data_IF_336028472062
#
_entry.id   IF_336028472062
#
_cell.length_a   1.000
_cell.length_b   1.000
_cell.length_c   1.000
_cell.angle_alpha   90.00
_cell.angle_beta   90.00
_cell.angle_gamma   90.00
#
_symmetry.space_group_name_H-M   'P 1'
#
loop_
_entity.id
_entity.type
_entity.pdbx_description
1 polymer ?
#
# COMPACT_ATOMS: atom_id res chain seq x y z
N UNK A 1 20.69 8.95 -22.32
CA UNK A 1 19.46 9.26 -22.21
C UNK A 1 19.41 10.14 -21.28
N UNK A 2 18.62 11.57 -22.06
CA UNK A 2 18.18 12.36 -21.30
C UNK A 2 17.37 12.35 -20.08
N UNK A 3 16.97 11.54 -19.93
CA UNK A 3 16.28 11.38 -18.44
C UNK A 3 17.01 10.85 -17.14
N UNK A 4 18.37 9.94 -17.88
CA UNK A 4 19.10 10.13 -16.60
C UNK A 4 20.02 10.86 -16.09
N UNK A 5 20.42 12.20 -16.99
CA UNK A 5 20.96 13.42 -16.57
C UNK A 5 20.39 13.91 -15.50
N UNK A 6 19.77 13.54 -15.63
CA UNK A 6 18.38 14.29 -14.44
C UNK A 6 18.60 14.15 -13.07
N UNK A 7 19.51 13.12 -12.77
CA UNK A 7 19.64 12.21 -11.33
C UNK A 7 21.58 12.10 -11.44
N UNK A 8 21.57 12.19 -9.76
CA UNK A 8 22.71 11.74 -9.17
C UNK A 8 22.50 10.69 -8.57
N UNK A 9 24.13 9.89 -8.13
CA UNK A 9 24.03 8.67 -7.64
C UNK A 9 24.64 9.21 -6.23
N UNK A 10 24.52 8.69 -5.33
CA UNK A 10 25.18 9.01 -4.16
C UNK A 10 25.24 7.69 -3.59
N UNK A 11 26.57 7.37 -2.28
CA UNK A 11 26.68 6.00 -1.98
C UNK A 11 26.40 6.82 -0.21
N UNK A 12 25.59 5.63 0.30
CA UNK A 12 25.88 5.67 1.33
C UNK A 12 26.64 5.36 2.71
N UNK A 13 27.12 5.96 3.70
CA UNK A 13 27.96 5.83 5.23
C UNK A 13 28.33 4.41 4.69
N UNK A 14 29.68 3.79 5.01
CA UNK A 14 29.83 2.36 5.00
C UNK A 14 29.00 1.56 5.75
N UNK A 15 28.86 2.23 7.33
CA UNK A 15 28.02 1.26 8.54
C UNK A 15 26.52 1.06 7.64
N UNK A 16 26.27 1.83 7.43
CA UNK A 16 24.52 1.55 6.77
C UNK A 16 24.57 0.53 5.24
N UNK A 17 25.75 0.43 4.46
CA UNK A 17 26.10 -0.37 3.82
C UNK A 17 25.87 -1.27 4.10
N UNK A 18 26.83 -1.75 4.84
CA UNK A 18 27.03 -2.90 6.04
C UNK A 18 26.03 -3.84 6.36
N UNK A 19 25.09 -2.70 7.61
CA UNK A 19 23.77 -2.99 7.62
C UNK A 19 22.63 -3.15 6.96
N UNK A 20 22.36 -2.84 5.70
CA UNK A 20 21.62 -3.10 4.75
C UNK A 20 22.11 -4.19 4.08
N UNK A 21 23.18 -4.55 4.09
CA UNK A 21 23.82 -5.91 3.93
C UNK A 21 23.66 -6.89 4.74
N UNK A 22 23.30 -6.84 5.73
CA UNK A 22 23.47 -7.62 6.80
C UNK A 22 22.24 -8.19 6.92
N UNK A 23 21.02 -7.28 6.62
CA UNK A 23 19.74 -7.27 7.02
C UNK A 23 19.15 -7.70 5.61
N UNK A 24 19.82 -7.77 4.02
CA UNK A 24 19.20 -7.97 2.72
C UNK A 24 19.75 -9.60 2.98
N UNK A 25 21.03 -9.99 3.70
CA UNK A 25 21.02 -11.50 3.91
C UNK A 25 20.53 -12.09 4.47
N UNK A 26 19.75 -11.72 5.72
CA UNK A 26 18.70 -12.34 6.77
C UNK A 26 17.12 -12.63 5.83
N UNK A 27 16.86 -11.57 5.62
CA UNK A 27 15.43 -10.98 5.35
C UNK A 27 15.18 -11.21 3.68
N UNK A 28 16.36 -11.40 2.62
CA UNK A 28 16.34 -11.57 1.25
C UNK A 28 17.05 -12.24 0.17
N UNK A 29 17.64 -13.10 0.75
CA UNK A 29 18.77 -13.83 0.12
C UNK A 29 18.61 -14.43 -1.17
N UNK A 30 17.93 -14.33 -1.61
CA UNK A 30 16.98 -14.33 -3.21
C UNK A 30 17.41 -13.43 -3.91
N UNK A 31 17.69 -12.32 -3.34
CA UNK A 31 18.49 -10.91 -3.70
C UNK A 31 19.38 -11.05 -5.14
N UNK A 32 20.43 -11.86 -5.40
CA UNK A 32 21.35 -12.02 -6.29
C UNK A 32 21.16 -12.77 -7.57
N UNK A 33 19.58 -13.56 -7.49
CA UNK A 33 19.13 -13.80 -8.49
C UNK A 33 18.57 -13.05 -9.31
N UNK A 34 17.64 -12.09 -9.14
CA UNK A 34 17.61 -10.65 -9.97
C UNK A 34 18.58 -10.12 -10.45
N UNK A 35 19.55 -9.93 -9.54
CA UNK A 35 20.43 -8.92 -9.97
C UNK A 35 21.97 -9.73 -10.87
N UNK A 36 21.29 -11.01 -11.19
CA UNK A 36 21.92 -11.66 -12.52
C UNK A 36 21.63 -11.59 -13.77
N UNK A 37 22.29 -11.25 -14.39
CA UNK A 37 22.06 -10.38 -15.94
C UNK A 37 21.65 -11.34 -16.70
N UNK A 38 21.87 -12.86 -16.93
CA UNK A 38 21.12 -13.61 -17.61
C UNK A 38 19.64 -14.14 -17.10
N UNK A 39 19.61 -14.05 -15.94
CA UNK A 39 18.12 -13.85 -15.27
C UNK A 39 17.20 -12.77 -15.40
N UNK A 40 18.02 -11.59 -15.50
CA UNK A 40 16.96 -10.65 -15.51
C UNK A 40 16.86 -10.26 -17.46
N UNK A 41 17.44 -10.64 -18.03
CA UNK A 41 17.19 -10.53 -19.35
C UNK A 41 16.16 -11.45 -20.16
N UNK A 42 16.11 -12.80 -19.26
CA UNK A 42 15.21 -13.71 -19.45
C UNK A 42 13.93 -13.15 -19.22
N UNK A 43 13.38 -11.93 -18.40
CA UNK A 43 12.12 -11.46 -17.91
C UNK A 43 12.33 -10.08 -18.80
N UNK A 44 13.06 -9.37 -18.53
CA UNK A 44 12.98 -8.46 -18.83
C UNK A 44 14.33 -7.60 -19.72
N UNK A 45 14.27 -8.33 -20.82
CA UNK A 45 15.06 -8.06 -21.96
C UNK A 45 15.83 -6.56 -22.51
N UNK A 46 14.37 -5.95 -22.33
CA UNK A 46 14.64 -4.55 -22.65
C UNK A 46 14.49 -3.36 -21.72
N UNK A 47 14.95 -4.06 -20.02
CA UNK A 47 14.31 -2.92 -19.15
C UNK A 47 15.30 -3.24 -18.44
N UNK A 48 16.29 -2.08 -18.59
CA UNK A 48 18.02 -1.70 -17.56
C UNK A 48 17.55 -1.85 -15.95
N UNK A 49 18.69 -3.54 -15.34
CA UNK A 49 18.45 -4.13 -14.21
C UNK A 49 18.37 -2.63 -12.99
N UNK A 50 17.54 -2.93 -12.23
CA UNK A 50 17.73 -2.11 -10.47
C UNK A 50 19.23 -2.01 -10.29
N UNK A 51 19.20 -0.70 -9.67
CA UNK A 51 20.22 -0.53 -9.06
C UNK A 51 20.38 0.21 -7.50
N UNK A 52 21.09 -0.63 -6.70
CA UNK A 52 21.06 -0.26 -5.34
C UNK A 52 21.88 0.46 -5.24
N UNK A 53 22.11 2.09 -5.07
CA UNK A 53 22.31 2.56 -4.83
C UNK A 53 20.80 4.22 -4.68
N UNK A 54 21.46 5.67 -4.06
CA UNK A 54 20.73 6.44 -3.29
C UNK A 54 20.38 7.47 -5.36
N UNK A 55 19.43 7.31 -5.50
CA UNK A 55 19.20 8.23 -6.82
C UNK A 55 18.34 9.32 -6.01
N UNK A 56 19.15 10.65 -6.55
CA UNK A 56 18.87 11.70 -5.87
C UNK A 56 17.98 12.91 -7.00
N UNK A 57 17.10 13.15 -7.71
CA UNK A 57 17.04 14.51 -8.24
C UNK A 57 18.23 15.44 -8.07
N UNK A 58 18.52 15.84 -9.59
CA UNK A 58 19.17 17.34 -9.56
C UNK A 58 18.28 18.41 -9.57
N UNK A 59 18.48 19.60 -8.83
CA UNK A 59 17.10 20.54 -8.33
C UNK A 59 16.94 21.14 -9.91
N UNK A 60 17.36 21.00 -10.83
CA UNK A 60 17.41 21.93 -11.97
C UNK A 60 16.72 20.88 -12.82
N UNK A 61 16.73 19.44 -12.34
CA UNK A 61 16.18 19.12 -13.40
C UNK A 61 14.73 18.15 -13.46
N UNK A 62 14.15 19.13 -12.09
CA UNK A 62 12.88 18.48 -11.72
C UNK A 62 11.82 19.96 -12.18
N UNK A 63 11.95 21.00 -12.58
CA UNK A 63 11.53 22.25 -12.08
C UNK A 63 10.07 22.23 -12.54
N UNK A 64 9.56 21.45 -13.64
CA UNK A 64 8.28 21.22 -14.07
C UNK A 64 7.52 20.40 -13.64
N UNK A 65 7.95 19.10 -12.86
CA UNK A 65 7.30 17.94 -12.15
C UNK A 65 6.37 18.84 -10.81
N UNK A 66 6.65 19.80 -10.16
CA UNK A 66 5.84 20.56 -9.06
C UNK A 66 4.69 21.09 -9.84
N UNK A 67 4.94 21.52 -11.22
CA UNK A 67 3.69 21.80 -11.48
C UNK A 67 2.41 20.95 -11.78
N UNK A 68 2.57 19.73 -11.68
CA UNK A 68 1.78 18.58 -12.43
C UNK A 68 1.17 18.34 -11.18
N UNK A 69 1.41 18.43 -9.99
CA UNK A 69 0.68 17.84 -8.51
C UNK A 69 -0.23 18.68 -8.44
N UNK A 70 -1.01 18.03 -7.95
CA UNK A 70 -2.57 19.07 -7.52
C UNK A 70 -2.15 19.47 -5.77
N UNK A 71 -2.10 20.65 -6.15
CA UNK A 71 -2.45 21.46 -4.10
C UNK A 71 -1.31 22.13 -4.11
N UNK A 72 -0.22 22.46 -4.98
CA UNK A 72 1.32 23.13 -4.97
C UNK A 72 1.20 24.62 -4.32
N UNK A 73 1.66 24.78 -2.73
CA UNK A 73 1.93 25.87 -2.57
C UNK A 73 2.76 26.78 -3.22
N UNK A 74 2.80 27.89 -2.68
CA UNK A 74 4.27 29.12 -3.47
C UNK A 74 5.21 28.90 -2.32
N UNK A 75 5.01 28.20 -1.33
CA UNK A 75 6.32 27.49 -0.38
C UNK A 75 6.70 26.69 -0.81
N UNK A 76 6.14 25.17 -1.48
CA UNK A 76 6.03 24.14 -2.21
C UNK A 76 6.44 24.28 -3.54
N UNK A 77 6.53 25.29 -4.30
CA UNK A 77 5.87 25.53 -5.85
C UNK A 77 7.64 25.49 -6.51
N UNK A 78 8.31 25.80 -5.76
CA UNK A 78 10.32 26.17 -6.01
C UNK A 78 10.83 24.88 -5.03
N UNK A 79 11.77 24.52 -5.97
CA UNK A 79 12.90 24.09 -5.11
C UNK A 79 13.66 25.15 -4.50
N UNK A 80 13.67 26.16 -4.88
CA UNK A 80 14.72 27.51 -4.30
C UNK A 80 14.14 27.88 -2.85
N UNK A 81 12.95 27.66 -2.55
CA UNK A 81 12.38 27.81 -0.80
C UNK A 81 12.56 26.37 0.05
N UNK A 82 13.29 25.73 -0.48
CA UNK A 82 13.68 24.26 0.48
C UNK A 82 14.97 24.29 1.74
N UNK A 83 14.43 23.91 2.90
CA UNK A 83 15.47 23.02 3.31
C UNK A 83 16.35 22.72 2.71
N UNK A 84 17.71 22.56 2.85
CA UNK A 84 19.04 22.33 2.24
C UNK A 84 19.89 21.06 3.48
N UNK A 85 19.72 21.81 4.50
CA UNK A 85 20.07 21.49 5.78
C UNK A 85 19.41 21.53 7.04
N UNK A 86 19.12 19.85 7.62
CA UNK A 86 18.22 19.69 8.58
C UNK A 86 18.32 20.69 9.82
N UNK A 87 19.22 21.19 10.29
CA UNK A 87 19.86 22.16 11.33
C UNK A 87 18.86 23.82 10.83
N UNK A 88 18.88 23.50 9.90
CA UNK A 88 17.90 24.94 9.48
C UNK A 88 16.40 24.79 9.76
N UNK A 89 15.58 23.37 10.36
CA UNK A 89 14.44 23.17 9.95
C UNK A 89 13.85 23.50 11.37
N UNK A 90 13.15 24.10 12.04
CA UNK A 90 12.48 24.78 13.39
C UNK A 90 12.25 23.20 13.85
N UNK A 91 12.42 22.99 15.24
CA UNK A 91 12.60 21.78 16.28
C UNK A 91 11.58 20.85 16.05
N UNK A 92 10.26 21.49 16.53
CA UNK A 92 8.64 21.24 15.99
C UNK A 92 8.14 20.76 14.60
N UNK A 93 9.13 21.00 13.43
CA UNK A 93 9.31 20.54 11.80
C UNK A 93 9.75 19.44 11.83
N UNK A 94 11.56 19.36 12.05
CA UNK A 94 12.05 18.23 12.38
C UNK A 94 11.65 17.19 12.85
N UNK A 95 11.17 17.15 14.09
CA UNK A 95 10.45 15.62 14.60
C UNK A 95 9.06 15.78 13.68
N UNK A 96 8.70 16.45 13.40
CA UNK A 96 7.46 15.91 12.34
C UNK A 96 8.19 15.13 10.89
N UNK A 97 8.98 15.88 10.33
CA UNK A 97 10.34 15.15 9.15
C UNK A 97 10.43 13.93 9.58
N UNK A 98 11.24 13.72 11.17
CA UNK A 98 11.65 12.99 11.11
C UNK A 98 10.68 11.91 11.60
N UNK A 99 9.44 11.47 12.09
CA UNK A 99 8.33 10.74 11.96
C UNK A 99 7.77 10.20 10.58
N UNK A 100 8.30 11.75 9.43
CA UNK A 100 7.38 11.05 8.14
C UNK A 100 8.49 10.20 7.33
N UNK A 101 9.33 10.37 7.34
CA UNK A 101 10.76 9.72 6.79
C UNK A 101 10.89 8.40 7.61
N UNK A 102 10.90 8.38 8.68
CA UNK A 102 10.99 7.18 9.49
C UNK A 102 9.61 5.72 9.12
N UNK A 103 8.40 6.39 9.07
CA UNK A 103 7.34 6.21 8.44
C UNK A 103 7.18 5.51 7.11
N UNK A 104 7.77 5.81 6.15
CA UNK A 104 8.20 5.94 4.83
C UNK A 104 9.54 5.15 4.66
N UNK A 105 10.23 4.95 5.72
CA UNK A 105 11.60 3.81 5.28
C UNK A 105 11.20 2.79 6.23
N UNK A 106 10.43 2.53 7.37
CA UNK A 106 9.37 1.07 7.64
C UNK A 106 8.87 0.68 6.84
N UNK A 107 8.34 1.30 5.70
CA UNK A 107 7.35 0.24 5.06
C UNK A 107 8.03 -0.34 3.81
N UNK A 108 9.16 0.23 3.48
CA UNK A 108 10.06 -0.74 2.41
C UNK A 108 10.20 -1.82 2.83
N UNK A 109 10.75 -1.63 3.96
CA UNK A 109 11.13 -3.17 4.75
C UNK A 109 10.46 -3.70 4.85
N UNK A 110 9.18 -3.56 5.12
CA UNK A 110 7.85 -4.30 6.06
C UNK A 110 7.32 -5.05 4.11
N UNK A 111 7.49 -4.53 3.32
CA UNK A 111 6.71 -4.98 1.84
C UNK A 111 7.87 -6.23 1.63
N UNK A 112 9.12 -5.92 1.94
CA UNK A 112 10.17 -7.26 1.48
C UNK A 112 9.57 -8.23 2.15
N UNK A 113 9.34 -8.14 3.81
CA UNK A 113 9.17 -9.25 4.74
C UNK A 113 7.84 -10.05 4.27
N UNK A 114 6.89 -9.24 3.71
CA UNK A 114 5.27 -9.71 3.40
C UNK A 114 5.77 -10.19 2.61
N UNK A 115 6.03 -9.72 1.37
CA UNK A 115 6.14 -10.38 0.03
C UNK A 115 7.08 -11.95 -0.13
N UNK A 116 8.22 -12.12 0.64
CA UNK A 116 8.83 -13.13 0.73
C UNK A 116 8.04 -14.04 1.10
N UNK A 117 7.12 -14.11 1.82
CA UNK A 117 6.27 -14.92 2.31
C UNK A 117 5.98 -15.62 1.06
N UNK A 118 5.25 -15.26 0.30
CA UNK A 118 4.24 -15.70 -0.76
C UNK A 118 5.56 -16.17 -2.08
N UNK A 119 7.06 -15.42 -2.33
CA UNK A 119 7.42 -16.18 -3.23
C UNK A 119 8.60 -17.36 -2.84
N UNK A 120 8.79 -17.72 -1.05
CA UNK A 120 9.15 -18.94 -1.28
C UNK A 120 8.23 -19.66 -1.10
N UNK A 121 6.90 -19.87 -0.56
CA UNK A 121 6.15 -20.88 -1.07
C UNK A 121 5.75 -21.39 -2.78
N UNK A 122 6.01 -20.40 -3.74
CA UNK A 122 5.99 -20.57 -5.17
C UNK A 122 7.33 -21.17 -5.37
N UNK A 123 8.75 -20.99 -4.91
CA UNK A 123 10.18 -21.08 -5.20
C UNK A 123 9.67 -22.54 -4.80
N UNK A 124 9.70 -23.08 -3.07
CA UNK A 124 9.93 -24.10 -2.48
C UNK A 124 8.58 -25.55 -2.90
N UNK A 125 8.38 -25.07 -4.25
CA UNK A 125 6.97 -25.80 -4.15
C UNK A 125 5.92 -26.45 -3.27
N UNK A 126 6.30 -25.46 -1.88
CA UNK A 126 5.30 -25.87 -0.61
C UNK A 126 3.90 -25.19 -0.99
N UNK A 127 3.64 -25.43 -1.70
CA UNK A 127 2.09 -24.83 -2.10
C UNK A 127 1.10 -25.56 -1.31
N UNK A 128 0.65 -24.33 -0.64
CA UNK A 128 -0.50 -24.93 0.41
C UNK A 128 -1.90 -25.46 -0.37
N UNK A 129 -1.35 -25.46 -1.46
CA UNK A 129 -2.79 -26.17 -2.48
C UNK A 129 -2.95 -24.69 -3.51
N UNK A 130 -3.45 -23.48 -2.28
CA UNK A 130 -4.22 -22.56 -2.78
C UNK A 130 -3.31 -21.44 -3.92
N UNK A 131 -2.08 -21.33 -3.62
CA UNK A 131 -1.53 -20.30 -4.51
C UNK A 131 -1.35 -21.02 -5.65
N UNK A 132 -1.31 -22.37 -5.80
CA UNK A 132 -0.93 -23.51 -6.89
C UNK A 132 -2.36 -23.48 -7.88
N UNK A 133 -3.09 -23.44 -7.50
CA UNK A 133 -4.55 -23.24 -7.77
C UNK A 133 -4.62 -22.38 -8.33
N UNK A 134 -4.26 -21.01 -8.17
CA UNK A 134 -4.66 -19.66 -8.33
C UNK A 134 -3.62 -19.44 -9.92
N UNK A 135 -2.22 -19.81 -9.45
CA UNK A 135 -1.08 -20.15 -10.65
C UNK A 135 -1.70 -20.98 -12.00
N UNK A 136 -2.45 -22.11 -11.73
CA UNK A 136 -2.59 -23.14 -12.64
C UNK A 136 -4.10 -22.68 -13.55
N UNK A 137 -4.90 -21.85 -12.70
CA UNK A 137 -6.21 -20.98 -13.44
C UNK A 137 -6.00 -20.30 -13.84
N UNK A 138 -4.96 -19.12 -13.54
CA UNK A 138 -4.10 -18.41 -14.44
C UNK A 138 -4.07 -18.73 -15.89
N UNK A 139 -3.14 -19.60 -15.63
CA UNK A 139 -2.64 -20.55 -16.92
C UNK A 139 -3.40 -21.48 -17.80
N UNK A 140 -4.94 -21.44 -17.08
CA UNK A 140 -6.06 -22.70 -17.70
C UNK A 140 -6.93 -21.53 -18.59
N UNK A 141 -6.87 -20.35 -18.12
CA UNK A 141 -7.51 -18.88 -18.60
C UNK A 141 -6.73 -18.40 -19.64
N UNK A 142 -4.98 -18.45 -19.86
CA UNK A 142 -4.34 -18.15 -20.40
C UNK A 142 -3.32 -18.18 -20.68
N UNK A 143 -3.26 -19.39 -21.33
CA UNK A 143 -1.48 -20.17 -21.25
C UNK A 143 -0.67 -19.22 -21.45
N UNK A 144 -0.80 -18.21 -22.11
CA UNK A 144 0.35 -17.53 -22.88
C UNK A 144 0.41 -16.36 -21.81
N UNK A 145 -0.09 -15.81 -20.81
CA UNK A 145 -0.08 -15.67 -19.80
C UNK A 145 1.28 -15.42 -18.56
N UNK A 146 1.24 -15.01 -17.11
CA UNK A 146 2.22 -15.39 -16.45
C UNK A 146 2.62 -16.46 -15.83
N UNK A 147 3.58 -17.15 -16.21
CA UNK A 147 4.05 -18.32 -15.44
C UNK A 147 4.24 -18.05 -13.81
N UNK A 148 4.65 -19.46 -13.27
CA UNK A 148 5.24 -19.11 -11.52
C UNK A 148 6.37 -18.87 -11.40
N UNK A 149 7.56 -19.46 -12.28
CA UNK A 149 8.79 -19.01 -12.18
C UNK A 149 8.94 -16.63 -12.74
N UNK A 150 7.80 -16.27 -14.26
CA UNK A 150 7.75 -15.23 -14.05
C UNK A 150 6.99 -14.47 -12.69
N UNK A 151 6.08 -14.58 -12.23
CA UNK A 151 5.47 -14.54 -11.03
C UNK A 151 6.34 -13.76 -9.88
N UNK A 152 7.10 -15.27 -9.71
CA UNK A 152 8.37 -15.14 -8.51
C UNK A 152 9.02 -14.46 -8.91
N UNK A 153 9.80 -14.41 -9.66
CA UNK A 153 10.49 -13.68 -10.20
C UNK A 153 10.38 -11.91 -10.65
N UNK A 154 8.81 -11.72 -10.90
CA UNK A 154 8.28 -10.20 -10.26
C UNK A 154 8.63 -9.85 -9.28
N UNK A 155 8.11 -10.87 -8.33
CA UNK A 155 8.32 -10.23 -6.70
C UNK A 155 9.20 -10.08 -6.09
N UNK A 156 10.51 -10.87 -6.27
CA UNK A 156 11.61 -10.90 -5.74
C UNK A 156 12.19 -9.24 -6.41
N UNK A 157 12.07 -8.44 -7.99
CA UNK A 157 11.82 -7.76 -8.42
C UNK A 157 11.80 -6.19 -7.53
N UNK A 158 10.74 -6.62 -7.37
CA UNK A 158 9.65 -5.71 -6.08
C UNK A 158 10.45 -5.34 -4.82
N UNK A 159 10.63 -6.53 -4.36
CA UNK A 159 12.07 -6.40 -2.96
C UNK A 159 13.04 -5.83 -3.44
N UNK A 160 13.31 -5.53 -4.54
CA UNK A 160 15.07 -5.41 -5.06
C UNK A 160 14.65 -3.83 -5.22
N UNK A 161 13.29 -3.51 -5.03
CA UNK A 161 13.21 -1.84 -5.45
C UNK A 161 13.26 -1.40 -4.57
N UNK A 162 11.65 -2.43 -3.63
CA UNK A 162 11.96 -1.72 -2.08
C UNK A 162 12.92 -1.50 -1.44
N UNK A 163 13.81 -2.23 -1.50
CA UNK A 163 15.28 -2.33 -0.56
C UNK A 163 15.93 -0.87 -0.88
N UNK A 164 15.95 -0.67 -2.26
CA UNK A 164 16.24 0.35 -2.91
C UNK A 164 15.41 1.70 -2.41
N UNK A 165 14.26 1.46 -2.24
CA UNK A 165 13.74 2.44 -1.52
C UNK A 165 14.27 2.94 0.01
N UNK A 166 14.31 2.09 0.67
CA UNK A 166 14.84 1.90 2.17
C UNK A 166 16.29 2.52 2.23
N UNK A 167 17.04 1.67 1.08
CA UNK A 167 18.42 2.72 0.92
C UNK A 167 18.37 4.49 0.45
N UNK A 168 17.03 4.26 -0.10
CA UNK A 168 16.93 6.14 -0.64
C UNK A 168 16.35 6.86 0.83
N UNK A 169 15.67 6.42 1.49
CA UNK A 169 15.61 6.52 2.64
C UNK A 169 16.65 6.96 3.45
N UNK A 170 17.50 5.83 3.50
CA UNK A 170 18.54 5.82 4.85
C UNK A 170 19.21 7.21 4.38
N UNK A 171 19.62 7.27 2.75
CA UNK A 171 20.12 8.44 2.41
C UNK A 171 19.44 9.69 2.47
N UNK A 172 18.58 10.07 2.34
CA UNK A 172 17.68 11.19 3.32
C UNK A 172 18.23 11.44 4.98
N UNK A 173 18.41 10.70 5.92
CA UNK A 173 18.43 10.33 7.14
C UNK A 173 19.94 10.88 6.98
N UNK A 174 20.75 10.26 5.98
CA UNK A 174 22.26 9.84 6.72
C UNK A 174 23.59 10.82 5.89
N UNK A 175 22.84 11.37 4.41
CA UNK A 175 23.80 11.96 4.09
C UNK A 175 23.75 13.56 4.17
N UNK A 176 23.01 14.34 5.15
CA UNK A 176 23.06 15.43 5.51
C UNK A 176 23.97 15.08 7.44
N UNK A 177 24.57 15.30 6.98
CA UNK A 177 25.34 15.49 9.03
C UNK A 177 24.79 16.24 9.46
N UNK A 178 24.18 17.44 9.44
CA UNK A 178 22.84 18.39 10.41
C UNK A 178 22.17 17.20 10.76
N UNK A 179 21.48 16.15 9.84
CA UNK A 179 20.56 15.61 10.61
C UNK A 179 20.85 14.65 11.70
N UNK A 180 22.13 14.57 11.57
CA UNK A 180 22.22 13.41 12.79
C UNK A 180 22.61 14.11 14.02
N UNK A 181 23.11 15.48 13.80
CA UNK A 181 23.47 16.55 14.76
C UNK A 181 22.93 16.13 16.38
N UNK A 182 23.08 15.75 17.34
CA UNK A 182 22.67 15.32 18.98
C UNK A 182 21.66 17.00 18.95
N UNK A 183 20.13 16.56 19.07
CA UNK A 183 19.31 17.36 19.52
C UNK A 183 18.47 16.38 21.00
N UNK A 184 18.51 17.76 22.06
CA UNK A 184 18.35 16.92 22.99
C UNK A 184 18.68 15.55 23.58
N UNK A 185 20.32 15.52 23.39
CA UNK A 185 20.97 14.47 23.77
C UNK A 185 20.76 13.01 22.87
N UNK A 186 20.17 13.10 21.89
CA UNK A 186 19.56 12.41 20.92
C UNK A 186 20.75 12.51 19.55
N UNK A 187 21.13 11.18 18.98
CA UNK A 187 21.38 11.32 17.23
C UNK A 187 19.94 10.72 16.74
N UNK A 188 19.20 11.33 16.39
CA UNK A 188 18.31 10.28 15.11
C UNK A 188 18.21 10.18 14.16
N UNK A 189 18.93 10.47 13.35
CA UNK A 189 19.36 9.60 12.38
C UNK A 189 19.62 8.44 12.45
N UNK A 190 20.51 7.96 12.98
CA UNK A 190 21.39 7.16 13.63
C UNK A 190 20.28 6.32 14.63
N UNK A 191 20.11 6.32 15.56
CA UNK A 191 18.94 5.49 16.26
C UNK A 191 17.66 5.26 15.55
N UNK A 192 17.17 5.88 14.67
CA UNK A 192 16.12 5.59 13.46
C UNK A 192 16.29 4.76 12.77
N UNK A 193 17.65 4.76 12.10
CA UNK A 193 18.37 3.62 10.94
C UNK A 193 18.40 2.55 11.84
N UNK A 194 19.27 2.44 13.16
CA UNK A 194 19.15 0.94 14.16
C UNK A 194 18.20 0.35 14.64
N UNK A 195 16.90 1.21 14.63
CA UNK A 195 15.73 1.05 14.92
C UNK A 195 15.21 -0.35 13.50
N UNK A 196 14.95 0.69 12.75
CA UNK A 196 14.11 0.48 11.49
C UNK A 196 15.01 -0.90 10.36
N UNK A 197 16.26 -1.17 11.13
CA UNK A 197 17.25 -2.52 10.80
C UNK A 197 16.65 -3.62 11.73
N UNK A 198 16.58 -3.16 13.26
CA UNK A 198 15.77 -4.16 14.06
C UNK A 198 14.33 -4.38 13.56
N UNK A 199 13.58 -3.69 13.31
CA UNK A 199 11.88 -4.21 13.14
C UNK A 199 12.28 -5.64 12.78
N UNK A 200 11.36 -6.37 13.49
CA UNK A 200 10.74 -7.73 12.97
C UNK A 200 9.42 -7.31 12.22
N UNK A 201 9.07 -8.79 11.87
CA UNK A 201 7.32 -8.93 11.01
C UNK A 201 6.26 -8.40 12.05
N UNK A 202 5.57 -7.42 12.28
CA UNK A 202 4.42 -7.15 13.34
C UNK A 202 5.19 -6.07 13.72
N UNK A 203 6.18 -5.50 14.16
CA UNK A 203 6.90 -3.94 14.46
C UNK A 203 6.72 -2.72 13.43
N UNK A 204 6.21 -2.71 12.12
CA UNK A 204 6.10 -1.93 11.40
C UNK A 204 5.44 -0.87 11.71
N UNK A 205 5.66 0.59 11.38
CA UNK A 205 5.00 1.64 11.98
C UNK A 205 3.57 1.98 11.63
N UNK A 206 3.27 0.88 10.66
CA UNK A 206 2.34 1.12 9.64
C UNK A 206 1.43 -0.37 10.02
N UNK A 207 0.07 -0.22 10.31
CA UNK A 207 -0.31 -1.58 10.23
C UNK A 207 -0.33 -2.60 9.15
N UNK A 208 -0.75 -1.95 8.01
CA UNK A 208 -0.84 -2.67 6.65
C UNK A 208 0.26 -3.65 6.61
N UNK A 209 1.46 -2.94 6.94
CA UNK A 209 2.65 -3.77 6.75
C UNK A 209 3.01 -4.81 7.61
N UNK A 210 2.18 -4.75 9.18
CA UNK A 210 2.20 -5.78 10.12
C UNK A 210 1.11 -7.06 9.66
N UNK A 211 0.50 -6.73 8.56
CA UNK A 211 -0.29 -7.74 7.95
C UNK A 211 0.18 -9.10 7.30
N UNK A 212 0.82 -10.45 7.34
CA UNK A 212 1.68 -11.40 6.61
C UNK A 212 0.62 -11.89 5.62
N UNK A 213 1.20 -11.34 4.36
CA UNK A 213 0.85 -12.33 2.90
C UNK A 213 0.50 -13.73 3.24
N UNK A 214 -0.69 -14.55 3.19
CA UNK A 214 -0.94 -15.80 3.29
C UNK A 214 -0.74 -16.01 1.81
N UNK A 215 -1.45 -15.55 0.68
CA UNK A 215 -1.79 -15.72 -0.60
C UNK A 215 -1.16 -14.96 -1.78
N UNK A 216 -0.96 -15.26 -3.07
CA UNK A 216 -0.87 -14.41 -4.23
C UNK A 216 -1.90 -13.26 -4.21
N UNK A 217 -3.24 -13.63 -3.97
CA UNK A 217 -3.81 -12.56 -3.62
C UNK A 217 -3.89 -11.54 -3.06
N UNK A 218 -3.23 -11.79 -1.60
CA UNK A 218 -2.48 -10.82 -0.92
C UNK A 218 -1.60 -9.73 -1.51
N UNK A 219 -0.93 -10.43 -2.42
CA UNK A 219 -0.16 -9.43 -2.79
C UNK A 219 -0.24 -8.71 -4.06
N UNK A 220 -1.37 -9.51 -4.75
CA UNK A 220 -1.92 -8.69 -5.82
C UNK A 220 -3.27 -7.51 -5.86
N UNK A 221 -3.52 -7.93 -4.11
CA UNK A 221 -4.64 -6.90 -3.60
C UNK A 221 -3.59 -5.70 -3.25
N UNK A 222 -2.39 -5.89 -2.48
CA UNK A 222 -1.38 -5.12 -1.69
C UNK A 222 -1.17 -4.31 -2.93
N UNK A 223 -0.33 -4.95 -3.48
CA UNK A 223 0.66 -4.18 -4.92
C UNK A 223 -0.60 -3.18 -5.86
N UNK A 224 -2.14 -3.32 -6.23
CA UNK A 224 -3.03 -2.69 -6.46
C UNK A 224 -3.52 -1.89 -5.75
N UNK A 225 -3.48 -2.10 -4.45
CA UNK A 225 -3.78 -1.03 -3.34
C UNK A 225 -3.64 -0.50 -2.22
N UNK A 226 -2.32 -1.03 -1.43
CA UNK A 226 -1.71 -0.31 -0.80
C UNK A 226 -0.41 0.56 -1.47
N UNK A 227 0.56 -0.05 -2.41
CA UNK A 227 1.55 0.76 -2.88
C UNK A 227 1.34 1.66 -3.39
N UNK A 228 -0.34 1.71 -3.98
CA UNK A 228 -0.91 3.12 -4.36
C UNK A 228 -0.94 4.16 -3.32
N UNK A 229 -1.39 3.43 -2.49
CA UNK A 229 -0.88 4.39 -1.13
C UNK A 229 0.11 5.75 -1.00
N UNK A 230 1.43 4.36 -1.22
CA UNK A 230 2.98 4.78 -1.99
C UNK A 230 2.67 5.67 -2.45
N UNK A 231 2.40 5.70 -3.52
CA UNK A 231 2.26 6.59 -4.97
C UNK A 231 1.81 8.10 -4.65
N UNK A 232 0.65 7.94 -3.59
CA UNK A 232 0.09 9.50 -3.40
C UNK A 232 0.85 9.66 -2.74
N UNK A 233 1.85 9.50 -1.42
CA UNK A 233 2.93 9.57 -0.37
C UNK A 233 3.95 10.09 -1.25
N UNK A 234 4.37 9.63 -2.23
CA UNK A 234 5.64 9.82 -2.56
C UNK A 234 5.46 10.99 -3.60
N UNK A 235 4.09 11.25 -4.23
CA UNK A 235 3.90 12.28 -5.30
C UNK A 235 3.20 13.40 -4.15
N UNK A 236 3.01 13.34 -3.16
CA UNK A 236 2.91 14.60 -2.02
C UNK A 236 3.86 14.50 -1.46
N UNK A 237 4.91 14.43 -0.92
CA UNK A 237 6.12 14.44 -0.37
C UNK A 237 7.05 14.96 -1.84
N UNK A 238 6.72 14.85 -2.96
CA UNK A 238 8.06 15.43 -3.53
C UNK A 238 7.46 17.16 -3.25
N UNK A 239 6.54 17.62 -2.42
CA UNK A 239 6.67 19.00 -2.29
C UNK A 239 7.12 19.12 -1.00
N UNK A 240 8.32 18.39 -0.42
CA UNK A 240 8.59 18.25 1.50
C UNK A 240 9.23 19.58 1.35
N UNK A 241 9.31 20.41 2.85
CA UNK A 241 10.08 21.49 3.27
C UNK A 241 11.51 21.15 2.95
N UNK A 242 11.64 19.69 3.56
CA UNK A 242 13.43 19.79 3.43
C UNK A 242 13.45 18.89 1.86
N UNK A 243 14.54 19.57 1.14
CA UNK A 243 15.11 19.35 0.02
C UNK A 243 15.40 17.97 -0.64
N UNK A 244 16.34 17.31 0.62
CA UNK A 244 16.78 15.63 0.23
C UNK A 244 15.46 14.94 -0.37
N UNK A 245 15.05 15.07 1.06
CA UNK A 245 13.99 14.07 1.14
C UNK A 245 12.78 14.33 -0.12
N UNK A 246 12.74 15.94 -0.52
CA UNK A 246 11.79 15.77 -1.76
C UNK A 246 12.42 15.37 -3.38
N UNK A 247 13.80 15.55 -3.40
CA UNK A 247 14.64 15.71 -4.77
C UNK A 247 14.52 13.75 -4.95
N UNK A 248 14.22 12.57 -3.58
CA UNK A 248 14.69 11.58 -3.58
C UNK A 248 13.58 10.87 -4.12
N UNK A 249 12.08 11.47 -4.14
CA UNK A 249 10.76 10.90 -4.39
C UNK A 249 10.73 10.60 -5.75
N UNK A 250 11.21 11.24 -6.69
CA UNK A 250 11.08 10.97 -8.52
C UNK A 250 11.36 9.42 -9.08
N UNK A 251 12.45 9.40 -8.12
CA UNK A 251 12.95 7.78 -9.02
C UNK A 251 11.96 6.69 -8.89
N UNK A 252 11.87 6.90 -7.58
CA UNK A 252 11.00 5.80 -6.65
C UNK A 252 9.55 6.00 -6.88
N UNK A 253 9.18 6.63 -7.11
CA UNK A 253 7.53 7.28 -7.90
C UNK A 253 7.68 7.03 -9.42
N UNK A 254 8.02 6.76 -10.65
CA UNK A 254 7.54 7.53 -11.44
C UNK A 254 8.64 6.06 -12.44
N UNK A 255 9.59 5.55 -11.66
CA UNK A 255 10.00 3.72 -12.89
C UNK A 255 9.66 2.62 -12.02
N UNK A 256 9.99 2.52 -10.73
CA UNK A 256 9.89 1.35 -9.49
C UNK A 256 8.15 1.43 -8.99
N UNK A 257 7.61 2.24 -8.37
CA UNK A 257 6.62 2.43 -7.97
C UNK A 257 5.46 2.30 -9.04
N UNK A 258 5.58 2.88 -10.19
CA UNK A 258 4.53 2.57 -11.39
C UNK A 258 4.73 0.62 -11.91
N UNK A 259 6.23 0.41 -11.58
CA UNK A 259 6.21 -0.95 -11.87
C UNK A 259 5.52 -2.08 -11.04
N UNK A 260 5.69 -1.74 -9.52
CA UNK A 260 4.66 -2.26 -8.64
C UNK A 260 3.04 -2.34 -8.72
N UNK A 261 2.73 -1.26 -8.95
CA UNK A 261 1.26 -0.92 -9.59
C UNK A 261 0.85 -1.70 -10.73
N UNK A 262 1.66 -1.65 -12.10
CA UNK A 262 0.93 -2.23 -12.71
C UNK A 262 1.31 -3.71 -12.84
N UNK A 263 2.04 -4.48 -11.90
CA UNK A 263 2.36 -6.18 -11.88
C UNK A 263 1.38 -6.20 -10.85
N UNK A 264 1.03 -5.68 -9.95
CA UNK A 264 -0.48 -5.93 -9.04
C UNK A 264 -1.32 -6.29 -9.65
N UNK A 265 -1.82 -4.87 -10.48
CA UNK A 265 -2.96 -4.83 -10.97
C UNK A 265 -3.13 -5.88 -12.55
N UNK A 266 -2.03 -6.31 -13.30
CA UNK A 266 -2.16 -7.41 -14.25
C UNK A 266 -2.25 -8.64 -13.31
N UNK A 267 -1.24 -9.03 -12.06
CA UNK A 267 -1.67 -10.08 -11.91
C UNK A 267 -3.08 -10.26 -11.09
N UNK A 268 -3.74 -9.22 -10.30
CA UNK A 268 -5.16 -9.22 -9.78
C UNK A 268 -6.24 -9.91 -10.88
N UNK A 269 -6.33 -8.74 -12.22
CA UNK A 269 -6.69 -9.36 -13.46
C UNK A 269 -6.87 -10.91 -13.75
N UNK A 270 -5.65 -11.22 -13.79
CA UNK A 270 -5.24 -12.79 -14.09
C UNK A 270 -5.77 -13.53 -12.87
N UNK A 271 -6.01 -13.12 -12.11
CA UNK A 271 -6.78 -13.96 -10.37
C UNK A 271 -8.25 -13.63 -10.84
N UNK A 272 -8.66 -12.97 -11.04
CA UNK A 272 -10.22 -12.23 -10.98
C UNK A 272 -10.53 -13.15 -12.23
N UNK A 273 -10.27 -13.18 -13.47
CA UNK A 273 -10.36 -13.93 -14.69
C UNK A 273 -10.91 -15.26 -14.40
N UNK A 274 -9.64 -15.99 -14.04
CA UNK A 274 -9.28 -17.16 -13.01
C UNK A 274 -10.47 -17.72 -12.28
N UNK A 275 -10.73 -16.61 -11.25
CA UNK A 275 -11.58 -17.32 -10.16
C UNK A 275 -13.42 -17.36 -11.05
N UNK A 276 -13.42 -16.87 -12.44
CA UNK A 276 -14.86 -16.87 -12.89
C UNK A 276 -14.58 -17.79 -13.98
N UNK A 277 -14.12 -17.90 -14.59
CA UNK A 277 -13.60 -18.82 -15.89
C UNK A 277 -13.20 -20.44 -15.69
N UNK A 278 -14.07 -20.37 -14.49
CA UNK A 278 -13.13 -22.13 -14.52
C UNK A 278 -11.57 -22.25 -14.09
N UNK A 279 -10.92 -21.58 -13.50
CA UNK A 279 -9.46 -21.39 -13.12
C UNK A 279 -9.42 -22.00 -12.17
N UNK A 280 -9.56 -23.06 -11.08
CA UNK A 280 -9.60 -23.82 -10.38
C UNK A 280 -10.76 -24.18 -8.81
N UNK A 281 -9.97 -24.37 -7.76
CA UNK A 281 -11.07 -24.43 -6.80
C UNK A 281 -11.17 -22.83 -5.78
N UNK A 282 -10.67 -21.95 -6.73
CA UNK A 282 -10.76 -20.63 -5.90
C UNK A 282 -12.01 -19.77 -6.85
N UNK A 283 -12.62 -19.11 -5.98
CA UNK A 283 -13.88 -18.11 -6.47
C UNK A 283 -13.48 -16.69 -6.43
N UNK A 284 -14.62 -16.46 -7.16
CA UNK A 284 -14.48 -14.25 -7.47
C UNK A 284 -14.36 -13.99 -5.66
N UNK A 285 -15.22 -14.53 -4.90
CA UNK A 285 -15.65 -14.54 -3.28
C UNK A 285 -14.48 -14.66 -2.66
N UNK A 286 -13.30 -15.46 -2.94
CA UNK A 286 -12.11 -15.07 -2.13
C UNK A 286 -11.54 -13.98 -2.46
N UNK A 287 -11.23 -13.69 -4.04
CA UNK A 287 -10.61 -11.92 -4.35
C UNK A 287 -11.45 -11.33 -3.24
N UNK A 288 -12.80 -11.47 -3.69
CA UNK A 288 -13.54 -10.42 -2.60
C UNK A 288 -13.16 -9.75 -1.15
N UNK A 289 -13.28 -11.08 -0.58
CA UNK A 289 -12.92 -11.05 1.12
C UNK A 289 -11.29 -10.37 1.30
N UNK A 290 -10.93 -10.92 0.07
CA UNK A 290 -9.25 -9.85 0.02
C UNK A 290 -9.13 -8.41 -0.19
N UNK A 291 -10.20 -8.27 -1.05
CA UNK A 291 -10.58 -6.97 -0.79
C UNK A 291 -11.19 -6.18 0.16
N UNK A 292 -11.91 -7.00 0.60
CA UNK A 292 -12.75 -6.36 1.61
C UNK A 292 -11.37 -6.17 3.18
N UNK A 293 -10.68 -7.47 3.22
CA UNK A 293 -9.32 -7.34 4.05
C UNK A 293 -8.41 -6.06 3.64
N UNK A 294 -8.57 -5.57 2.66
CA UNK A 294 -6.70 -4.85 1.94
C UNK A 294 -7.39 -3.17 2.25
N UNK A 295 -8.66 -2.78 1.90
CA UNK A 295 -9.35 -1.97 0.77
C UNK A 295 -9.29 -0.51 2.39
N UNK A 296 -9.30 -1.11 3.76
CA UNK A 296 -9.76 -0.66 4.86
C UNK A 296 -8.55 0.02 5.61
N UNK A 297 -7.75 -1.08 4.91
CA UNK A 297 -6.16 -0.60 5.29
C UNK A 297 -5.19 0.40 4.60
N UNK A 298 -5.81 0.39 3.37
CA UNK A 298 -5.06 1.46 2.56
C UNK A 298 -5.69 2.89 2.93
N UNK A 299 -6.93 3.22 3.41
CA UNK A 299 -7.64 3.97 3.74
C UNK A 299 -6.81 4.30 4.80
N UNK A 300 -6.87 3.60 6.38
CA UNK A 300 -6.09 4.11 7.42
C UNK A 300 -4.61 4.77 7.28
N UNK A 301 -4.14 3.77 6.14
CA UNK A 301 -2.52 4.49 5.77
C UNK A 301 -2.54 6.48 5.75
N UNK A 302 -3.71 7.10 5.12
CA UNK A 302 -3.60 8.13 5.15
C UNK A 302 -3.72 9.07 6.64
N UNK A 303 -3.99 8.14 7.60
CA UNK A 303 -4.81 8.80 8.48
C UNK A 303 -6.26 9.05 8.92
N UNK A 304 -6.47 9.62 9.92
CA UNK A 304 -7.87 10.43 10.23
C UNK A 304 -8.33 11.32 9.40
N UNK A 305 -9.70 11.86 8.10
CA UNK A 305 -10.06 12.62 7.57
C UNK A 305 -9.74 14.07 7.84
N UNK A 306 -9.85 14.13 9.06
CA UNK A 306 -9.57 15.59 9.83
C UNK A 306 -8.26 15.84 10.03
N UNK A 307 -7.32 15.35 9.80
CA UNK A 307 -5.76 14.93 9.65
C UNK A 307 -5.20 15.83 8.68
N UNK A 308 -4.05 16.51 8.59
CA UNK A 308 -3.46 17.20 7.24
C UNK A 308 -3.18 18.53 7.46
N UNK A 309 -3.92 19.45 7.97
CA UNK A 309 -4.10 20.52 8.05
C UNK A 309 -2.48 20.84 8.58
N UNK A 310 -1.66 20.56 9.79
CA UNK A 310 -0.45 21.36 10.07
C UNK A 310 0.85 21.04 9.10
N UNK A 311 0.20 19.87 8.28
CA UNK A 311 0.93 19.27 7.33
C UNK A 311 1.18 19.88 5.81
N UNK A 312 -0.10 19.85 5.29
CA UNK A 312 0.22 20.40 4.48
C UNK A 312 0.30 21.85 3.91
N UNK A 313 1.31 22.02 2.44
CA UNK A 313 1.88 22.86 2.36
C UNK A 313 3.22 22.98 3.01
N UNK A 314 3.00 22.27 3.73
CA UNK A 314 5.00 22.48 4.51
C UNK A 314 5.84 20.69 4.07
N UNK A 315 5.07 19.49 4.29
CA UNK A 315 5.34 18.09 4.34
C UNK A 315 4.79 17.55 2.99
N UNK A 316 3.43 17.68 2.80
CA UNK A 316 2.56 17.70 1.77
C UNK A 316 1.70 18.49 0.95
N UNK A 317 1.11 18.35 -0.60
CA UNK A 317 0.28 18.93 -0.67
C UNK A 317 -1.61 18.83 -0.38
N UNK A 318 -1.77 17.28 -0.34
CA UNK A 318 -3.48 17.33 0.24
C UNK A 318 -3.10 17.05 1.35
N UNK A 319 -4.32 17.63 1.84
CA UNK A 319 -5.35 16.98 3.25
C UNK A 319 -4.93 15.26 3.04
N UNK A 320 -5.62 14.87 4.46
CA UNK A 320 -6.17 13.25 4.43
C UNK A 320 -7.19 12.74 3.44
N UNK A 321 -8.23 13.71 3.73
CA UNK A 321 -9.65 13.44 3.34
C UNK A 321 -9.88 13.78 1.86
N UNK A 322 -8.66 14.65 1.12
CA UNK A 322 -8.93 15.08 -0.19
C UNK A 322 -7.97 13.70 -0.87
N UNK A 323 -6.67 13.27 -0.36
CA UNK A 323 -5.67 12.19 -0.81
C UNK A 323 -7.05 11.22 -1.14
N UNK A 324 -7.49 10.87 0.24
CA UNK A 324 -8.55 9.73 0.33
C UNK A 324 -9.03 9.51 -0.51
N UNK A 325 -9.91 10.59 -0.96
CA UNK A 325 -10.97 10.63 -1.85
C UNK A 325 -10.81 10.59 -3.08
N UNK A 326 -9.59 10.69 -3.71
CA UNK A 326 -8.38 10.32 -5.19
C UNK A 326 -8.92 9.02 -5.33
N UNK A 327 -7.54 8.57 -3.48
CA UNK A 327 -7.68 7.06 -3.88
C UNK A 327 -8.82 6.34 -4.18
N UNK A 328 -10.08 6.41 -3.46
CA UNK A 328 -11.09 5.32 -3.54
C UNK A 328 -11.67 5.88 -4.99
N UNK A 329 -11.65 6.62 -5.77
CA UNK A 329 -11.91 6.84 -7.21
C UNK A 329 -10.48 5.83 -8.05
N UNK A 330 -9.53 6.24 -7.80
CA UNK A 330 -8.56 5.42 -8.82
C UNK A 330 -8.56 3.70 -7.82
N UNK A 331 -8.83 3.35 -6.91
CA UNK A 331 -9.17 2.12 -6.71
C UNK A 331 -10.78 1.35 -7.36
N UNK A 332 -11.58 1.94 -7.06
CA UNK A 332 -12.32 2.03 -7.73
C UNK A 332 -12.25 1.47 -9.64
N UNK A 333 -11.68 2.79 -9.86
CA UNK A 333 -11.50 2.16 -11.52
C UNK A 333 -10.42 0.95 -11.43
N UNK A 334 -9.84 0.51 -10.36
CA UNK A 334 -9.04 -0.69 -10.27
C UNK A 334 -9.78 -2.48 -10.59
N UNK A 335 -10.72 -1.80 -9.79
CA UNK A 335 -12.44 -3.07 -9.51
C UNK A 335 -13.15 -3.27 -10.72
N UNK A 336 -13.32 -1.89 -11.30
CA UNK A 336 -14.04 -1.56 -12.46
C UNK A 336 -12.89 -2.55 -14.03
N UNK A 337 -11.45 -2.04 -13.65
CA UNK A 337 -10.45 -2.74 -15.00
C UNK A 337 -10.47 -4.46 -14.84
N UNK A 338 -10.60 -4.95 -13.45
CA UNK A 338 -10.88 -6.26 -13.21
C UNK A 338 -12.02 -6.82 -13.71
N UNK A 339 -13.08 -5.99 -13.69
CA UNK A 339 -13.99 -6.84 -13.77
C UNK A 339 -14.68 -6.62 -15.70
N UNK A 340 -14.09 -5.73 -15.92
CA UNK A 340 -13.82 -5.41 -18.09
C UNK A 340 -13.21 -6.89 -17.85
N UNK A 341 -11.80 -7.34 -17.51
CA UNK A 341 -10.79 -8.57 -17.86
C UNK A 341 -11.83 -9.85 -17.74
N UNK A 342 -12.51 -9.38 -16.32
CA UNK A 342 -13.67 -11.14 -16.45
C UNK A 342 -14.67 -10.83 -17.64
N UNK A 343 -15.40 -9.39 -17.99
CA UNK A 343 -16.29 -10.05 -19.09
C UNK A 343 -15.41 -9.92 -20.45
N UNK A 344 -14.17 -9.45 -20.60
CA UNK A 344 -13.80 -9.49 -21.87
C UNK A 344 -13.06 -11.04 -22.18
N UNK A 345 -12.98 -11.48 -21.21
CA UNK A 345 -12.59 -12.92 -21.28
C UNK A 345 -13.72 -13.97 -21.22
N UNK A 346 -15.08 -13.88 -20.69
CA UNK A 346 -16.25 -14.27 -20.85
C UNK A 346 -16.65 -13.88 -22.42
N UNK A 347 -16.65 -13.27 -22.37
CA UNK A 347 -17.20 -12.78 -23.69
C UNK A 347 -16.85 -12.68 -25.11
N UNK A 348 -14.62 -12.81 -25.15
CA UNK A 348 -14.62 -12.58 -26.20
C UNK A 348 -14.17 -11.25 -27.05
N UNK A 349 -14.85 -10.37 -26.33
CA UNK A 349 -14.92 -9.12 -26.81
C UNK A 349 -13.71 -7.79 -26.83
N UNK A 350 -14.27 -6.65 -27.41
CA UNK A 350 -13.18 -5.50 -27.18
C UNK A 350 -13.64 -4.73 -26.12
N UNK A 351 -12.99 -4.17 -25.60
CA UNK A 351 -13.08 -3.34 -23.91
C UNK A 351 -14.54 -1.93 -24.43
N UNK A 352 -14.59 -1.70 -24.96
CA UNK A 352 -16.04 -1.13 -25.25
C UNK A 352 -16.71 -1.58 -25.32
N UNK A 353 -17.35 -2.94 -26.41
CA UNK A 353 -18.38 -3.88 -26.05
C UNK A 353 -18.57 -4.42 -24.34
N UNK A 354 -17.19 -5.01 -24.21
CA UNK A 354 -16.89 -5.17 -22.35
C UNK A 354 -17.81 -4.34 -21.81
N UNK A 355 -17.33 -2.77 -21.59
CA UNK A 355 -17.95 -1.85 -20.78
C UNK A 355 -19.49 -1.79 -20.83
N UNK A 356 -19.84 -2.07 -22.16
CA UNK A 356 -21.46 -1.98 -22.61
C UNK A 356 -22.07 -2.96 -21.44
N UNK A 357 -21.35 -4.34 -22.38
CA UNK A 357 -21.89 -5.40 -20.81
C UNK A 357 -22.04 -5.11 -19.54
N UNK A 358 -20.72 -4.69 -19.23
CA UNK A 358 -20.30 -4.25 -17.32
C UNK A 358 -21.45 -3.15 -16.82
N UNK A 359 -21.59 -2.31 -17.90
CA UNK A 359 -23.03 -1.69 -17.55
C UNK A 359 -24.69 -1.91 -17.23
N UNK A 360 -24.86 -3.12 -18.08
CA UNK A 360 -25.70 -3.69 -18.37
C UNK A 360 -26.18 -4.81 -16.63
N UNK A 361 -25.07 -5.21 -16.24
CA UNK A 361 -24.86 -5.93 -15.37
C UNK A 361 -24.76 -5.31 -14.27
N UNK A 362 -24.57 -4.58 -14.19
CA UNK A 362 -24.12 -3.27 -13.01
C UNK A 362 -25.45 -2.28 -12.32
N UNK A 363 -26.06 -1.72 -13.58
CA UNK A 363 -27.27 -0.42 -13.26
C UNK A 363 -28.37 -1.07 -13.81
N UNK A 364 -28.53 -2.09 -14.67
CA UNK A 364 -30.10 -2.87 -14.92
C UNK A 364 -30.27 -4.10 -14.53
N UNK A 365 -29.19 -4.89 -13.56
CA UNK A 365 -29.06 -5.93 -13.10
C UNK A 365 -29.35 -7.18 -14.18
N UNK A 366 -28.46 -7.41 -15.19
CA UNK A 366 -29.24 -8.38 -16.35
C UNK A 366 -28.20 -9.37 -16.05
N UNK A 367 -28.36 -10.72 -16.62
CA UNK A 367 -27.67 -11.96 -16.73
C UNK A 367 -26.90 -11.73 -17.96
N UNK A 368 -25.95 -11.66 -18.64
CA UNK A 368 -25.25 -11.43 -19.98
C UNK A 368 -24.31 -11.88 -20.12
N UNK A 369 -24.02 -12.81 -20.90
CA UNK A 369 -23.34 -14.04 -21.42
C UNK A 369 -22.64 -14.89 -19.85
N UNK A 370 -23.57 -15.06 -19.34
CA UNK A 370 -23.71 -15.79 -17.77
C UNK A 370 -23.15 -15.07 -17.04
N UNK A 371 -22.76 -14.05 -17.16
CA UNK A 371 -22.30 -13.34 -15.99
C UNK A 371 -23.71 -12.45 -15.31
N UNK A 372 -23.59 -12.27 -13.74
CA UNK A 372 -24.06 -11.84 -13.09
C UNK A 372 -23.58 -10.81 -12.03
N UNK A 373 -24.52 -9.95 -11.11
CA UNK A 373 -23.44 -9.03 -10.00
C UNK A 373 -22.30 -9.59 -9.47
N UNK A 374 -22.58 -10.86 -9.04
CA UNK A 374 -22.27 -11.55 -8.20
C UNK A 374 -21.12 -12.38 -8.44
N UNK A 375 -20.56 -12.41 -9.67
CA UNK A 375 -19.48 -13.20 -10.47
C UNK A 375 -18.78 -11.38 -10.72
N UNK A 376 -18.92 -10.55 -9.97
CA UNK A 376 -18.16 -9.36 -10.24
C UNK A 376 -17.76 -8.67 -9.13
N UNK A 377 -16.30 -8.17 -9.05
CA UNK A 377 -15.94 -7.59 -7.87
C UNK A 377 -16.68 -6.51 -7.77
N UNK A 378 -16.81 -5.49 -6.12
CA UNK A 378 -17.02 -4.38 -5.87
C UNK A 378 -15.86 -3.71 -4.95
N UNK A 379 -15.91 -2.24 -4.71
CA UNK A 379 -15.11 -1.72 -3.85
C UNK A 379 -16.61 -1.54 -2.26
N UNK A 380 -15.69 -2.45 -1.08
CA UNK A 380 -16.78 -1.92 0.25
C UNK A 380 -17.19 -0.65 0.60
N UNK A 381 -17.78 -0.29 1.02
CA UNK A 381 -17.71 1.19 1.78
C UNK A 381 -16.77 1.18 2.43
N UNK A 382 -16.17 2.99 2.53
CA UNK A 382 -15.47 3.73 2.94
C UNK A 382 -14.94 3.30 4.61
N UNK A 383 -16.41 3.26 5.14
CA UNK A 383 -16.56 2.76 6.30
C UNK A 383 -16.45 1.06 6.86
N UNK A 384 -16.46 0.27 6.09
CA UNK A 384 -16.41 -0.93 6.36
C UNK A 384 -15.01 -1.52 6.93
N UNK A 385 -14.96 -1.99 8.21
CA UNK A 385 -13.71 -2.35 8.55
C UNK A 385 -12.73 -1.72 8.75
N UNK A 386 -13.46 -0.38 9.71
CA UNK A 386 -12.22 0.82 9.71
C UNK A 386 -11.46 0.27 11.24
N UNK A 387 -10.68 0.50 11.53
CA UNK A 387 -9.88 0.80 12.99
C UNK A 387 -9.41 2.23 12.96
N UNK A 388 -9.45 2.99 12.30
CA UNK A 388 -8.97 4.79 12.38
C UNK A 388 -10.08 5.63 11.45
N UNK A 389 -10.56 6.64 11.75
CA UNK A 389 -11.07 7.50 10.96
C UNK A 389 -12.09 8.57 11.84
N UNK A 390 -12.73 9.43 10.94
CA UNK A 390 -13.68 10.35 11.26
C UNK A 390 -14.43 10.06 12.62
N UNK A 391 -14.55 10.94 13.72
CA UNK A 391 -15.55 10.90 14.36
C UNK A 391 -17.16 10.84 14.36
N UNK A 392 -16.92 11.11 12.89
CA UNK A 392 -18.63 11.41 12.43
C UNK A 392 -18.97 10.71 11.49
N UNK A 393 -18.59 9.18 11.21
CA UNK A 393 -18.89 8.20 10.44
C UNK A 393 -19.67 7.10 11.15
N UNK A 394 -20.60 7.31 11.44
CA UNK A 394 -22.44 6.95 12.10
C UNK A 394 -22.98 7.84 13.28
N UNK A 395 -24.02 7.29 13.24
CA UNK A 395 -24.54 7.90 15.05
C UNK A 395 -24.54 7.51 16.10
N UNK A 396 -22.87 7.33 16.35
CA UNK A 396 -22.31 6.45 17.26
C UNK A 396 -20.63 7.09 17.34
N UNK A 397 -20.17 7.52 18.97
CA UNK A 397 -19.27 7.51 18.93
C UNK A 397 -18.67 7.27 20.23
N UNK A 398 -17.09 6.67 20.80
CA UNK A 398 -16.45 6.24 21.46
C UNK A 398 -16.20 7.27 22.71
N UNK A 399 -16.44 6.68 24.08
CA UNK A 399 -16.20 8.03 25.12
C UNK A 399 -14.70 8.50 25.30
N UNK A 400 -13.81 9.82 25.12
CA UNK A 400 -12.46 9.92 25.12
C UNK A 400 -11.81 9.87 23.71
N UNK A 401 -11.99 10.09 22.70
CA UNK A 401 -11.90 9.74 21.03
C UNK A 401 -11.38 11.30 20.81
N UNK A 402 -11.75 12.07 21.54
CA UNK A 402 -11.49 14.13 21.31
C UNK A 402 -10.19 14.19 21.78
N UNK A 403 -9.40 13.43 22.46
CA UNK A 403 -8.28 13.85 22.40
C UNK A 403 -6.55 14.07 21.66
N UNK A 404 -6.86 13.55 20.20
CA UNK A 404 -6.06 13.12 19.76
C UNK A 404 -6.56 13.12 17.83
N UNK A 405 -7.95 13.53 17.65
CA UNK A 405 -8.15 13.31 16.37
C UNK A 405 -7.81 12.26 15.69
N UNK A 406 -8.15 10.74 16.37
CA UNK A 406 -7.91 9.48 15.89
C UNK A 406 -9.77 9.14 16.88
N UNK A 407 -10.65 9.07 15.90
CA UNK A 407 -11.67 8.71 16.19
C UNK A 407 -11.52 6.83 15.72
N UNK A 408 -11.53 5.69 16.85
CA UNK A 408 -11.80 4.75 16.67
C UNK A 408 -13.27 4.44 16.71
N UNK A 409 -13.71 4.27 15.72
CA UNK A 409 -15.20 3.80 15.12
C UNK A 409 -15.15 2.68 15.27
N UNK A 410 -15.51 2.09 16.17
CA UNK A 410 -16.38 0.70 16.21
C UNK A 410 -17.91 1.24 15.37
N UNK A 411 -17.64 0.84 14.14
CA UNK A 411 -19.44 1.24 13.79
C UNK A 411 -19.80 -0.49 13.09
N UNK A 412 -20.19 -1.42 13.28
CA UNK A 412 -20.52 -2.55 12.48
C UNK A 412 -21.60 -2.09 11.68
N UNK A 413 -20.91 -1.85 10.81
CA UNK A 413 -21.59 -2.06 9.18
C UNK A 413 -20.81 -3.22 8.55
N UNK A 414 -22.19 -3.44 6.83
CA UNK A 414 -21.69 -4.64 6.19
C UNK A 414 -21.11 -3.90 4.93
N UNK A 415 -20.19 -4.85 4.14
CA UNK A 415 -19.61 -4.61 3.18
C UNK A 415 -19.69 -3.06 2.48
N UNK A 416 -21.31 -3.09 1.83
CA UNK A 416 -22.09 -1.78 1.77
C UNK A 416 -22.45 -0.39 2.75
N UNK A 417 -21.88 -0.69 3.49
CA UNK A 417 -21.53 0.40 4.93
C UNK A 417 -23.19 0.60 5.20
N UNK A 418 -24.26 -0.53 5.11
CA UNK A 418 -25.50 -0.40 6.04
C UNK A 418 -24.94 -0.74 7.29
N UNK A 419 -25.69 0.05 8.49
CA UNK A 419 -25.58 -0.63 10.13
C UNK A 419 -26.14 -1.98 10.20
N UNK A 420 -25.54 -2.54 11.06
CA UNK A 420 -26.01 -3.59 11.13
C UNK A 420 -26.35 -3.33 12.80
N UNK A 421 -27.84 -4.24 12.50
CA UNK A 421 -28.88 -3.80 13.90
C UNK A 421 -29.95 -4.80 13.93
N UNK A 422 -29.95 -4.80 15.65
CA UNK A 422 -30.70 -5.93 16.22
C UNK A 422 -31.24 -4.93 17.34
N UNK A 423 -32.57 -5.10 17.36
CA UNK A 423 -33.60 -4.36 18.21
C UNK A 423 -33.69 -2.84 18.19
N UNK A 424 -33.47 -2.35 16.98
CA UNK A 424 -33.06 -0.71 16.81
C UNK A 424 -31.86 -0.34 17.41
N UNK A 425 -30.63 -1.07 17.98
CA UNK A 425 -29.54 -0.81 18.15
C UNK A 425 -28.31 -1.33 17.56
N UNK A 426 -26.60 -0.62 17.85
CA UNK A 426 -25.88 -1.84 16.49
C UNK A 426 -25.94 -2.98 17.11
N UNK A 427 -25.29 -4.12 16.35
CA UNK A 427 -25.10 -5.10 16.84
C UNK A 427 -24.26 -5.29 17.88
N UNK A 428 -23.87 -6.65 19.10
CA UNK A 428 -22.72 -6.80 19.91
C UNK A 428 -21.39 -6.96 19.12
N UNK A 429 -20.43 -6.58 19.46
CA UNK A 429 -18.76 -6.90 18.84
C UNK A 429 -18.75 -8.85 18.80
N UNK A 430 -19.47 -9.32 19.28
CA UNK A 430 -19.28 -10.97 18.65
C UNK A 430 -20.19 -11.16 17.66
N UNK A 431 -21.16 -10.56 17.72
CA UNK A 431 -22.21 -10.62 16.32
C UNK A 431 -20.97 -10.06 15.19
N UNK A 432 -20.77 -9.04 15.29
CA UNK A 432 -19.88 -8.22 14.25
C UNK A 432 -18.58 -9.20 14.06
N UNK A 433 -17.71 -9.34 14.78
CA UNK A 433 -16.90 -10.91 14.24
C UNK A 433 -17.35 -11.93 13.69
N UNK A 434 -18.98 -12.35 14.11
CA UNK A 434 -19.32 -13.38 12.78
C UNK A 434 -19.77 -12.82 11.82
N UNK A 435 -20.31 -11.97 11.54
CA UNK A 435 -20.01 -11.04 10.40
C UNK A 435 -18.80 -11.11 9.43
N UNK A 436 -17.96 -10.51 10.32
CA UNK A 436 -16.52 -10.43 9.21
C UNK A 436 -15.96 -11.58 9.31
N UNK A 437 -16.17 -12.76 9.82
CA UNK A 437 -16.25 -14.06 9.53
C UNK A 437 -16.71 -14.69 8.18
N UNK A 438 -17.71 -13.73 7.63
CA UNK A 438 -18.68 -14.30 6.63
C UNK A 438 -17.94 -13.04 5.40
N UNK A 439 -17.01 -12.56 5.68
CA UNK A 439 -16.68 -11.81 4.64
C UNK A 439 -14.97 -11.37 4.32
N UNK A 440 -14.35 -11.65 5.05
CA UNK A 440 -13.11 -11.27 5.22
C UNK A 440 -12.38 -12.69 5.20
N UNK A 441 -11.29 -13.15 4.52
CA UNK A 441 -10.60 -14.07 4.54
C UNK A 441 -10.45 -15.04 6.01
N UNK A 442 -10.51 -16.19 5.57
CA UNK A 442 -10.17 -17.53 6.50
C UNK A 442 -8.57 -17.45 7.28
N UNK A 443 -8.01 -16.86 6.48
CA UNK A 443 -6.63 -16.88 6.75
C UNK A 443 -6.32 -15.69 7.48
N UNK A 444 -6.92 -14.46 7.32
CA UNK A 444 -6.53 -13.35 8.35
C UNK A 444 -7.62 -13.39 9.69
N UNK A 445 -8.56 -13.86 9.56
CA UNK A 445 -9.25 -14.41 11.28
C UNK A 445 -8.40 -15.30 12.04
N UNK A 446 -7.38 -15.87 11.65
CA UNK A 446 -6.37 -16.41 12.58
C UNK A 446 -4.98 -15.76 12.34
N UNK A 447 -5.08 -14.33 11.67
CA UNK A 447 -3.45 -13.68 11.42
C UNK A 447 -3.50 -12.81 13.30
N UNK A 448 -2.09 -12.61 13.37
CA UNK A 448 -1.80 -11.67 14.75
C UNK A 448 -2.29 -10.27 14.35
N UNK A 449 -2.54 -9.82 13.40
CA UNK A 449 -3.08 -8.98 12.99
C UNK A 449 -4.39 -8.68 13.60
N UNK A 450 -4.96 -9.79 13.12
CA UNK A 450 -6.15 -10.01 13.54
C UNK A 450 -7.06 -10.14 15.26
N UNK A 451 -5.83 -10.33 16.05
CA UNK A 451 -5.89 -10.90 17.05
C UNK A 451 -5.51 -9.39 17.65
N UNK A 452 -4.76 -8.60 17.18
CA UNK A 452 -4.77 -7.09 17.91
C UNK A 452 -5.70 -6.25 17.35
N UNK A 453 -6.24 -6.86 15.65
CA UNK A 453 -7.99 -5.95 16.03
C UNK A 453 -9.00 -6.11 16.92
N UNK A 454 -8.69 -7.25 16.90
CA UNK A 454 -10.18 -7.92 18.05
C UNK A 454 -9.64 -7.77 19.56
N UNK A 455 -8.55 -7.69 19.95
CA UNK A 455 -7.96 -7.07 21.54
C UNK A 455 -7.96 -5.56 21.42
N UNK A 456 -7.49 -4.87 21.06
CA UNK A 456 -7.16 -3.40 21.01
C UNK A 456 -8.08 -2.90 20.26
N UNK A 457 -9.22 -3.15 19.70
CA UNK A 457 -9.86 -2.65 19.42
C UNK A 457 -11.00 -2.77 19.32
N UNK A 458 -11.77 -3.90 18.73
CA UNK A 458 -12.82 -4.35 18.96
C UNK A 458 -13.39 -4.59 20.37
N UNK A 459 -12.38 -5.48 21.53
CA UNK A 459 -13.21 -5.78 22.67
C UNK A 459 -12.31 -5.10 23.65
N UNK A 460 -11.38 -3.81 23.39
CA UNK A 460 -10.81 -3.02 24.77
C UNK A 460 -11.71 -2.30 25.41
N UNK A 461 -11.56 -2.39 26.85
CA UNK A 461 -12.45 -2.09 27.67
C UNK A 461 -12.15 -0.38 27.55
N UNK A 462 -11.43 0.10 27.28
CA UNK A 462 -11.15 1.41 27.51
C UNK A 462 -12.08 2.38 26.47
N UNK A 463 -12.51 1.36 25.28
CA UNK A 463 -13.24 2.19 24.55
C UNK A 463 -14.98 2.41 24.96
N UNK A 464 -14.87 1.91 25.63
CA UNK A 464 -16.35 1.84 26.36
C UNK A 464 -18.00 1.08 25.13
N UNK A 465 -18.95 1.20 25.72
CA UNK A 465 -19.71 1.46 24.29
C UNK A 465 -19.97 2.96 23.40
N UNK A 466 -20.34 1.70 21.98
CA UNK A 466 -20.84 3.18 20.74
C UNK A 466 -21.83 4.08 21.37
N UNK A 467 -22.12 5.33 21.74
CA UNK A 467 -23.46 6.21 22.26
C UNK A 467 -23.40 6.63 20.77
N UNK A 468 -24.60 7.44 21.24
CA UNK A 468 -25.28 8.48 19.60
C UNK A 468 -24.29 9.10 19.63
N UNK A 469 -24.10 9.61 18.18
CA UNK A 469 -23.11 10.98 17.65
C UNK A 469 -24.74 12.11 18.38
N UNK A 470 -24.71 13.04 19.15
CA UNK A 470 -25.74 14.19 19.46
C UNK A 470 -26.12 14.99 18.45
N UNK A 471 -26.39 14.82 17.62
CA UNK A 471 -27.24 15.54 16.43
C UNK A 471 -27.32 16.97 16.85
N UNK A 472 -26.33 17.47 15.86
CA UNK A 472 -25.77 18.89 16.30
C UNK A 472 -26.38 19.74 15.38
#
# INVERSE_FOLDING_TARGET
MPFLDQFRIEALPQKWQDEGKHWQETYFPEMPEVLDRPNWSRYYPETPMPRLSVIMAKPDGFGGFAQKVVGATSATASLSNRLWTADKMPDAQFMTALKIIRAQASTELGSIQQHRMVYEQLDGGSLTGFDKEIVEGIHRTDPTGHRLDAISFSKKRVCVEELRHHMQMAGVLTLDETFDKARWGRHWATETMEELFAMKPGEHVLDAFNIEFKSLMDSATFMSFIDRVGKFQLEMQHHFLYGPMAISMPWMRFLEESYHLAAGETLMKAIAVAATLDGGNFGIADLQATLNMWYPRGLEMFGSELGGDLVKGVFKTLKNAEAQAIYIDEVLGKVKDANLAIVQARARCSREEAEAVLRRIQEEGETVHGLTKDDLLFLPDRRFFRIRGLREFGDYRLAGSDAAGVGYVYLPCDVHGRPLVEDGKPIERAAYVDYLRTVLPARYMTSRHWEFVKDEFLFNEKWGAPQPAASR
#
